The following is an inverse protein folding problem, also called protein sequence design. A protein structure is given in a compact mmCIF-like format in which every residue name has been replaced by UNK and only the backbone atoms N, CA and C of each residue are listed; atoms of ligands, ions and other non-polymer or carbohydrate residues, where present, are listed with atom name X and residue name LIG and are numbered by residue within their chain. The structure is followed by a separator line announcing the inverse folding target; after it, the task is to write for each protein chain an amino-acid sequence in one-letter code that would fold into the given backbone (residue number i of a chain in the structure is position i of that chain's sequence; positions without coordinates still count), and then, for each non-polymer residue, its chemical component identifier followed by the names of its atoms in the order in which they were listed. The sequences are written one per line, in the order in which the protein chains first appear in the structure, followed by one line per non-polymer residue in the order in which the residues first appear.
data_IF_893482441569
#
_entry.id   IF_893482441569
#
_cell.length_a   1.000
_cell.length_b   1.000
_cell.length_c   1.000
_cell.angle_alpha   90.00
_cell.angle_beta   90.00
_cell.angle_gamma   90.00
#
_symmetry.space_group_name_H-M   'P 1'
#
loop_
_entity.id
_entity.type
_entity.pdbx_description
1 polymer ?
#
# COMPACT_ATOMS: atom_id res chain seq x y z
N UNK A 1 8.78 12.94 7.41
CA UNK A 1 7.28 13.60 6.25
C UNK A 1 6.30 12.77 6.98
N UNK A 2 5.16 14.36 7.66
CA UNK A 2 3.70 13.65 8.29
C UNK A 2 3.01 13.30 7.20
N UNK A 3 2.02 11.89 7.49
CA UNK A 3 0.89 11.58 6.96
C UNK A 3 0.20 12.49 6.32
N UNK A 4 0.17 12.61 4.57
CA UNK A 4 -0.70 12.94 4.02
C UNK A 4 -2.18 13.35 4.77
N UNK A 5 -2.50 12.59 4.87
CA UNK A 5 -4.15 11.95 5.16
C UNK A 5 -4.46 13.57 6.68
N UNK A 6 -3.44 13.10 7.35
CA UNK A 6 -3.13 13.61 8.81
C UNK A 6 -3.61 15.25 8.39
N UNK A 7 -2.29 15.65 7.43
CA UNK A 7 -2.52 17.26 7.14
C UNK A 7 -3.76 17.78 6.87
N UNK A 8 -4.33 16.97 5.73
CA UNK A 8 -5.53 17.40 4.96
C UNK A 8 -6.65 17.51 6.45
N UNK A 9 -6.52 16.68 7.20
CA UNK A 9 -7.51 16.92 8.34
C UNK A 9 -7.11 17.99 9.55
N UNK A 10 -5.83 18.09 9.64
CA UNK A 10 -5.47 19.63 10.45
C UNK A 10 -6.04 20.87 9.36
N UNK A 11 -5.59 20.69 7.96
CA UNK A 11 -6.12 22.18 7.12
C UNK A 11 -7.37 22.08 7.19
N UNK A 12 -8.42 20.66 7.47
CA UNK A 12 -9.93 20.98 7.39
C UNK A 12 -10.35 21.80 8.48
N UNK A 13 -9.93 21.44 9.71
CA UNK A 13 -10.36 21.77 11.24
C UNK A 13 -9.81 23.52 11.07
N UNK A 14 -8.71 23.82 10.83
CA UNK A 14 -8.35 24.97 10.45
C UNK A 14 -9.26 26.09 9.72
N UNK A 15 -9.30 25.54 8.50
CA UNK A 15 -10.26 25.85 7.03
C UNK A 15 -11.66 26.34 7.75
N UNK A 16 -12.34 25.74 9.20
CA UNK A 16 -13.52 25.97 9.17
C UNK A 16 -13.45 27.22 10.82
N UNK A 17 -12.16 27.55 11.03
CA UNK A 17 -12.07 28.30 12.58
C UNK A 17 -11.97 29.75 11.57
N UNK A 18 -11.49 29.54 10.20
CA UNK A 18 -11.63 30.67 9.52
C UNK A 18 -12.15 31.63 8.80
N UNK A 19 -12.82 32.92 8.60
CA UNK A 19 -13.99 33.34 7.97
C UNK A 19 -13.98 33.12 6.64
N UNK A 20 -15.36 32.69 6.60
CA UNK A 20 -15.92 32.05 4.67
C UNK A 20 -16.09 33.30 3.91
N UNK A 21 -16.34 32.89 2.65
CA UNK A 21 -16.50 33.90 1.75
C UNK A 21 -15.86 34.77 1.19
N UNK A 22 -16.15 35.99 0.19
CA UNK A 22 -15.06 36.21 -0.35
C UNK A 22 -14.89 37.99 0.06
N UNK A 23 -13.29 38.27 0.15
CA UNK A 23 -13.26 39.92 0.79
C UNK A 23 -13.15 40.42 -0.46
N UNK A 24 -13.89 41.24 -0.56
CA UNK A 24 -14.42 42.33 -1.97
C UNK A 24 -13.93 43.67 -1.07
N UNK A 25 -14.21 44.88 -2.02
CA UNK A 25 -13.48 46.13 -1.72
C UNK A 25 -14.63 46.95 -2.05
N UNK A 26 -15.54 47.78 -1.51
CA UNK A 26 -16.26 49.51 -1.71
C UNK A 26 -14.88 50.63 -1.62
N UNK A 27 -15.05 51.35 -2.48
CA UNK A 27 -14.69 52.71 -2.19
C UNK A 27 -16.22 53.72 -2.23
N UNK A 28 -16.05 54.08 -0.70
CA UNK A 28 -16.51 55.42 0.16
C UNK A 28 -15.38 56.28 0.38
N UNK A 29 -16.48 57.59 0.45
CA UNK A 29 -15.24 59.27 0.21
C UNK A 29 -13.69 58.70 -0.16
N UNK A 30 -13.54 58.22 -0.90
CA UNK A 30 -12.10 57.83 -1.68
C UNK A 30 -11.46 56.90 -1.11
N UNK A 31 -12.05 56.60 0.46
CA UNK A 31 -10.98 55.31 0.46
C UNK A 31 -11.78 53.96 0.43
N UNK A 32 -10.75 53.08 0.43
CA UNK A 32 -11.37 51.69 -0.18
C UNK A 32 -11.68 50.85 1.22
N UNK A 33 -12.91 50.45 1.25
CA UNK A 33 -13.30 49.34 2.50
C UNK A 33 -13.33 48.58 2.05
N UNK A 34 -12.41 47.49 2.66
CA UNK A 34 -13.10 45.70 3.07
C UNK A 34 -14.31 45.64 3.13
N UNK A 35 -14.90 44.66 2.96
CA UNK A 35 -16.15 43.47 3.00
C UNK A 35 -16.25 42.40 2.90
N UNK A 36 -16.36 41.36 3.41
CA UNK A 36 -16.67 39.98 3.51
C UNK A 36 -18.09 39.81 2.96
N UNK A 37 -18.06 39.33 1.52
CA UNK A 37 -19.71 38.79 1.04
C UNK A 37 -19.59 37.13 1.81
N UNK A 38 -20.68 36.68 1.87
CA UNK A 38 -20.97 35.23 1.99
C UNK A 38 -22.46 35.48 2.38
N UNK A 39 -23.11 33.45 1.73
CA UNK A 39 -24.10 33.51 1.62
C UNK A 39 -24.39 32.69 3.35
N UNK A 40 -24.90 33.69 3.99
CA UNK A 40 -26.11 32.62 4.98
C UNK A 40 -27.43 32.40 4.97
N UNK A 41 -27.99 31.68 5.37
CA UNK A 41 -29.58 30.78 4.89
C UNK A 41 -29.92 31.31 3.85
N UNK A 42 -29.36 30.97 2.87
CA UNK A 42 -29.42 31.35 1.29
C UNK A 42 -29.47 32.99 0.46
N UNK A 43 -29.12 33.64 2.10
CA UNK A 43 -29.67 35.15 1.56
C UNK A 43 -27.51 35.95 1.61
N UNK A 44 -27.28 36.39 -0.01
CA UNK A 44 -26.24 37.34 0.07
C UNK A 44 -25.71 38.30 0.98
N UNK A 45 -24.82 38.02 2.21
CA UNK A 45 -24.76 39.16 3.07
C UNK A 45 -23.61 39.76 3.09
N UNK A 46 -23.40 41.06 2.89
CA UNK A 46 -22.09 41.61 2.92
C UNK A 46 -21.57 42.50 4.62
N UNK A 47 -20.83 41.89 4.76
CA UNK A 47 -20.12 41.83 6.21
C UNK A 47 -18.83 42.88 6.08
N UNK A 48 -19.22 44.48 6.35
CA UNK A 48 -18.04 45.22 6.69
C UNK A 48 -17.00 45.18 7.58
N UNK A 49 -15.58 44.55 7.54
CA UNK A 49 -14.75 44.77 8.24
C UNK A 49 -14.34 46.24 9.05
N UNK A 50 -14.25 46.21 10.57
CA UNK A 50 -14.05 47.31 11.61
C UNK A 50 -12.25 47.67 11.06
N UNK A 51 -11.98 48.91 10.93
CA UNK A 51 -10.63 49.21 11.48
C UNK A 51 -10.03 48.79 11.86
N UNK A 52 -10.12 48.13 13.08
CA UNK A 52 -9.07 47.55 14.19
C UNK A 52 -9.09 46.15 13.58
N UNK A 53 -9.93 45.32 12.63
CA UNK A 53 -9.96 43.95 12.18
C UNK A 53 -9.10 44.02 11.21
N UNK A 54 -9.34 45.17 10.51
CA UNK A 54 -8.74 44.75 9.09
C UNK A 54 -7.43 44.13 8.83
N UNK A 55 -6.52 44.43 9.50
CA UNK A 55 -5.02 43.82 9.51
C UNK A 55 -5.32 41.87 9.47
N UNK A 56 -6.04 41.89 10.93
CA UNK A 56 -5.93 40.78 11.67
C UNK A 56 -7.16 39.40 10.35
N UNK A 57 -8.22 40.27 9.40
CA UNK A 57 -9.14 39.51 8.69
C UNK A 57 -8.32 39.50 7.48
N UNK A 58 -7.31 40.20 7.03
CA UNK A 58 -6.48 40.45 5.55
C UNK A 58 -5.89 39.09 6.04
N UNK A 59 -4.69 38.92 7.19
CA UNK A 59 -3.94 38.06 7.36
C UNK A 59 -4.85 36.44 7.32
N UNK A 60 -5.97 36.47 7.93
CA UNK A 60 -6.82 35.30 8.18
C UNK A 60 -7.37 34.66 6.27
N UNK A 61 -7.73 35.85 5.53
CA UNK A 61 -7.96 35.62 4.33
C UNK A 61 -6.61 34.69 3.56
N UNK A 62 -5.57 35.04 3.65
CA UNK A 62 -4.15 34.81 2.84
C UNK A 62 -3.81 33.41 3.43
N UNK A 63 -3.83 32.93 4.43
CA UNK A 63 -3.97 32.24 5.60
C UNK A 63 -4.54 31.17 4.92
N UNK A 64 -6.06 31.23 4.89
CA UNK A 64 -7.38 30.25 4.50
C UNK A 64 -7.10 30.01 2.68
N UNK A 65 -6.45 30.78 1.48
CA UNK A 65 -6.04 31.05 0.43
C UNK A 65 -5.09 29.83 0.67
N UNK A 66 -3.83 30.04 1.33
CA UNK A 66 -2.45 28.67 1.14
C UNK A 66 -2.74 27.72 1.57
N UNK A 67 -3.70 27.43 3.36
CA UNK A 67 -4.26 26.45 3.01
C UNK A 67 -4.92 25.77 2.00
N UNK A 68 -5.70 26.38 1.07
CA UNK A 68 -7.13 25.54 0.28
C UNK A 68 -5.89 25.22 -0.97
N UNK A 69 -4.63 25.79 -1.06
CA UNK A 69 -4.34 25.77 -2.08
C UNK A 69 -3.10 24.06 -1.83
N UNK A 70 -2.68 24.50 -0.46
CA UNK A 70 -1.94 23.08 0.09
C UNK A 70 -2.95 21.80 -0.11
N UNK A 71 -3.88 22.46 0.46
CA UNK A 71 -4.84 21.08 0.72
C UNK A 71 -5.65 20.65 -0.91
N UNK A 72 -5.52 21.52 -1.81
CA UNK A 72 -5.44 20.84 -3.35
C UNK A 72 -4.32 20.06 -3.57
N UNK A 73 -2.96 20.42 -3.50
CA UNK A 73 -2.17 19.87 -3.86
C UNK A 73 -2.17 18.45 -2.79
N UNK A 74 -2.39 18.53 -1.87
CA UNK A 74 -2.54 16.92 -1.12
C UNK A 74 -3.41 15.96 -1.55
N UNK A 75 -4.64 16.65 -2.41
CA UNK A 75 -6.17 15.70 -3.04
C UNK A 75 -4.95 15.26 -3.75
N UNK A 76 -4.12 15.79 -4.91
CA UNK A 76 -4.19 15.77 -6.28
C UNK A 76 -2.97 14.51 -5.61
N UNK A 77 -2.05 14.58 -4.66
CA UNK A 77 -1.00 13.69 -4.39
C UNK A 77 -1.61 12.18 -3.90
N UNK A 78 -2.74 12.62 -3.10
CA UNK A 78 -3.56 11.07 -2.25
C UNK A 78 -4.61 10.25 -3.72
N UNK A 79 -4.87 11.46 -4.81
CA UNK A 79 -5.49 10.60 -5.98
C UNK A 79 -3.93 9.89 -6.13
N UNK A 80 -3.03 10.32 -6.61
CA UNK A 80 -1.99 10.00 -7.83
C UNK A 80 -1.29 8.98 -7.11
N UNK A 81 -1.28 8.42 -5.80
CA UNK A 81 -1.05 7.40 -5.25
C UNK A 81 -2.09 6.29 -4.83
N UNK A 82 -3.53 6.64 -5.16
CA UNK A 82 -4.06 5.82 -5.26
C UNK A 82 -4.02 5.11 -6.53
N UNK A 83 -3.91 5.96 -7.80
CA UNK A 83 -3.60 5.77 -9.34
C UNK A 83 -1.96 4.56 -9.03
N UNK A 84 -1.26 4.96 -8.47
CA UNK A 84 -0.02 3.87 -8.04
C UNK A 84 -0.62 2.45 -8.09
N UNK A 85 -1.19 2.70 -6.48
CA UNK A 85 -1.92 1.58 -5.34
C UNK A 85 -2.66 0.48 -6.60
N UNK A 86 -3.69 1.05 -7.55
CA UNK A 86 -4.44 0.26 -8.49
C UNK A 86 -3.94 -0.56 -9.51
N UNK A 87 -2.71 0.13 -9.49
CA UNK A 87 -1.59 -0.65 -10.32
C UNK A 87 -0.96 -1.75 -10.08
N UNK A 88 -0.45 -1.45 -8.78
CA UNK A 88 0.17 -2.53 -7.95
C UNK A 88 -0.25 -2.13 -6.30
N UNK A 89 -1.15 -3.02 -6.24
CA UNK A 89 -2.07 -3.20 -4.36
C UNK A 89 -0.69 -3.43 -3.44
N UNK A 90 0.32 -4.30 -4.13
CA UNK A 90 1.32 -4.56 -3.16
C UNK A 90 2.53 -3.35 -1.99
N UNK A 91 2.57 -2.37 -3.26
CA UNK A 91 2.88 -1.42 -2.78
C UNK A 91 2.44 -0.74 -1.29
N UNK A 92 0.90 -1.06 -0.97
CA UNK A 92 0.43 -0.58 0.61
C UNK A 92 0.31 -1.78 1.22
N UNK A 93 0.48 -2.91 1.21
CA UNK A 93 0.87 -4.19 2.11
C UNK A 93 1.65 -4.21 2.93
N UNK A 94 1.20 -4.18 3.89
CA UNK A 94 2.05 -4.12 5.02
C UNK A 94 2.77 -5.55 4.93
N UNK A 95 4.42 -5.24 4.80
CA UNK A 95 5.80 -5.98 4.62
C UNK A 95 6.14 -6.84 5.95
N UNK A 96 5.80 -7.42 6.52
CA UNK A 96 5.71 -8.24 7.68
C UNK A 96 7.05 -8.90 7.64
N UNK A 97 8.19 -8.40 7.89
CA UNK A 97 9.71 -8.92 8.80
C UNK A 97 10.21 -10.11 9.25
N UNK A 98 10.18 -11.11 9.31
CA UNK A 98 10.75 -12.13 10.08
C UNK A 98 9.78 -13.14 9.69
N UNK A 99 8.86 -13.36 8.96
CA UNK A 99 8.45 -14.31 8.45
C UNK A 99 8.86 -15.26 7.61
N UNK A 100 8.65 -16.49 8.01
CA UNK A 100 9.76 -17.86 7.62
C UNK A 100 8.50 -18.96 7.01
N UNK A 101 7.74 -19.24 7.61
CA UNK A 101 6.75 -20.23 6.91
C UNK A 101 5.85 -19.73 5.98
N UNK A 102 6.22 -20.70 5.19
CA UNK A 102 4.77 -20.44 4.18
C UNK A 102 3.64 -19.97 4.18
N UNK A 103 2.62 -20.99 5.22
CA UNK A 103 1.82 -21.10 5.32
C UNK A 103 1.11 -19.48 6.17
N UNK A 104 1.74 -18.73 6.45
CA UNK A 104 1.92 -17.50 7.16
C UNK A 104 1.43 -16.65 6.17
N UNK A 105 2.07 -16.90 5.13
CA UNK A 105 1.57 -16.01 3.74
C UNK A 105 0.09 -16.70 2.97
N UNK A 106 0.21 -17.80 2.64
CA UNK A 106 -0.88 -18.56 2.04
C UNK A 106 -2.14 -17.83 3.00
N UNK A 107 -2.34 -17.73 4.12
CA UNK A 107 -3.51 -17.48 4.95
C UNK A 107 -4.11 -15.80 4.82
N UNK A 108 -3.04 -14.85 3.78
CA UNK A 108 -3.61 -13.83 3.21
C UNK A 108 -2.89 -12.99 4.26
N UNK A 109 -1.88 -13.40 5.51
CA UNK A 109 -1.74 -12.46 6.61
C UNK A 109 -0.85 -11.34 5.84
N UNK A 110 -0.05 -11.53 4.96
CA UNK A 110 1.26 -10.93 4.68
C UNK A 110 1.01 -11.03 3.01
N UNK A 111 1.99 -9.81 2.31
CA UNK A 111 3.01 -10.10 1.00
C UNK A 111 3.86 -11.11 0.76
N UNK A 112 3.43 -11.58 -0.53
CA UNK A 112 4.12 -12.98 -0.63
C UNK A 112 4.90 -12.44 -2.05
N UNK A 113 5.96 -12.80 -2.32
CA UNK A 113 6.80 -12.80 -3.73
C UNK A 113 6.90 -14.02 -4.25
N UNK A 114 5.72 -14.32 -4.85
CA UNK A 114 5.41 -15.63 -5.83
C UNK A 114 6.80 -16.14 -6.33
N UNK A 115 7.45 -17.60 -6.20
CA UNK A 115 8.71 -17.56 -6.25
C UNK A 115 8.54 -18.97 -6.58
N UNK A 116 6.84 -19.53 -7.01
CA UNK A 116 6.62 -21.09 -7.04
C UNK A 116 7.14 -21.51 -8.30
N UNK A 117 7.35 -20.31 -9.24
CA UNK A 117 7.62 -21.11 -10.35
C UNK A 117 9.16 -22.10 -10.38
N UNK A 118 9.81 -22.06 -9.17
CA UNK A 118 11.23 -22.72 -9.21
C UNK A 118 10.77 -24.20 -9.23
N UNK A 119 9.15 -24.23 -8.38
CA UNK A 119 9.19 -25.77 -8.16
C UNK A 119 9.16 -26.30 -9.49
N UNK A 120 8.09 -25.80 -10.66
CA UNK A 120 8.03 -26.31 -11.57
C UNK A 120 9.34 -26.87 -12.68
N UNK A 121 9.99 -25.99 -12.68
CA UNK A 121 11.38 -25.93 -12.99
C UNK A 121 11.93 -26.81 -12.53
N UNK A 122 12.43 -27.50 -11.12
CA UNK A 122 12.75 -28.36 -10.47
C UNK A 122 12.46 -29.52 -10.60
N UNK A 123 10.86 -29.91 -10.64
CA UNK A 123 10.35 -31.12 -10.85
C UNK A 123 11.00 -31.79 -12.41
N UNK A 124 10.78 -30.51 -13.02
CA UNK A 124 11.11 -31.18 -15.16
C UNK A 124 12.77 -30.85 -15.36
N UNK A 125 13.51 -30.53 -14.19
CA UNK A 125 15.18 -30.45 -14.23
C UNK A 125 15.27 -32.07 -14.02
N UNK A 126 15.91 -32.97 -14.92
CA UNK A 126 16.87 -33.73 -14.48
C UNK A 126 18.03 -33.81 -13.91
N UNK A 127 17.86 -33.27 -12.52
CA UNK A 127 19.17 -33.05 -11.60
C UNK A 127 19.12 -34.02 -10.60
N UNK A 128 20.19 -35.02 -10.22
CA UNK A 128 20.50 -36.08 -9.43
C UNK A 128 20.67 -34.71 -7.69
N UNK A 129 20.92 -34.20 -7.71
CA UNK A 129 21.47 -32.73 -7.17
C UNK A 129 21.62 -31.62 -7.30
N UNK A 130 20.52 -30.67 -6.50
CA UNK A 130 19.80 -29.06 -7.00
C UNK A 130 20.69 -28.15 -5.62
N UNK A 131 21.69 -27.25 -6.16
CA UNK A 131 22.41 -26.27 -4.87
C UNK A 131 21.93 -25.21 -5.00
N UNK A 132 20.59 -24.70 -3.85
CA UNK A 132 20.60 -23.03 -4.19
C UNK A 132 21.44 -22.61 -3.55
N UNK A 133 21.89 -22.04 -4.13
CA UNK A 133 23.39 -21.15 -3.67
C UNK A 133 22.76 -19.51 -2.92
N UNK A 134 23.60 -19.03 -1.83
CA UNK A 134 22.66 -18.14 -0.98
C UNK A 134 23.23 -16.78 -0.96
N UNK A 135 22.46 -15.71 -1.93
CA UNK A 135 22.35 -14.68 -1.59
C UNK A 135 21.13 -14.18 -0.66
N UNK A 136 21.88 -12.88 0.26
CA UNK A 136 21.24 -13.02 1.38
C UNK A 136 19.71 -12.11 1.79
N UNK A 137 18.67 -12.50 2.15
CA UNK A 137 17.23 -11.69 2.14
C UNK A 137 16.70 -12.22 1.18
N UNK A 138 17.04 -13.82 0.23
CA UNK A 138 16.03 -14.02 -0.60
C UNK A 138 15.36 -14.81 -0.34
N UNK A 139 14.57 -15.13 0.68
CA UNK A 139 13.45 -16.00 1.73
C UNK A 139 13.97 -17.50 1.02
N UNK A 140 14.88 -18.24 1.11
CA UNK A 140 15.51 -19.59 1.42
C UNK A 140 14.06 -20.42 2.17
N UNK A 141 14.30 -19.89 3.49
CA UNK A 141 13.39 -20.76 4.53
C UNK A 141 12.33 -20.38 3.94
N UNK A 142 11.59 -19.60 3.55
CA UNK A 142 10.27 -19.64 2.93
C UNK A 142 10.34 -20.20 2.17
N UNK A 143 11.11 -20.29 1.34
CA UNK A 143 11.06 -21.25 0.01
C UNK A 143 10.88 -22.61 0.18
N UNK A 144 11.83 -23.01 1.04
CA UNK A 144 11.64 -24.28 1.37
C UNK A 144 10.60 -24.72 2.13
N UNK A 145 10.17 -23.70 2.97
CA UNK A 145 8.78 -24.14 3.77
C UNK A 145 7.91 -24.24 2.74
N UNK A 146 7.54 -23.37 1.81
CA UNK A 146 6.92 -23.37 0.74
C UNK A 146 6.92 -25.02 -0.29
N UNK A 147 8.18 -25.76 -0.57
CA UNK A 147 8.50 -26.73 -1.12
C UNK A 147 7.78 -27.83 -0.42
N UNK A 148 8.07 -27.65 1.01
CA UNK A 148 7.54 -28.63 1.87
C UNK A 148 5.73 -28.71 1.50
N UNK A 149 5.24 -27.52 2.08
CA UNK A 149 3.68 -27.57 1.54
C UNK A 149 3.49 -27.60 0.72
N UNK A 150 3.93 -27.60 -0.37
CA UNK A 150 3.65 -28.21 -1.81
C UNK A 150 3.52 -29.44 -1.82
N UNK A 151 4.50 -30.42 -1.20
CA UNK A 151 4.59 -31.79 -1.50
C UNK A 151 4.95 -32.89 -0.35
N UNK A 152 3.91 -31.65 0.65
CA UNK A 152 3.71 -32.52 1.85
C UNK A 152 2.17 -33.38 1.78
N UNK A 153 1.60 -34.60 2.12
CA UNK A 153 0.43 -34.88 1.52
C UNK A 153 -0.59 -34.28 2.64
N UNK A 154 -0.33 -33.77 4.18
CA UNK A 154 -1.06 -33.02 4.97
C UNK A 154 -1.61 -31.80 4.53
N UNK A 155 -0.96 -30.95 3.76
CA UNK A 155 -1.92 -29.97 2.67
C UNK A 155 -2.46 -30.21 1.39
N UNK A 156 -2.76 -31.71 0.98
CA UNK A 156 -3.36 -31.76 -0.33
C UNK A 156 -4.48 -31.37 -0.68
N UNK A 157 -5.53 -31.09 0.45
CA UNK A 157 -6.64 -30.86 1.01
C UNK A 157 -6.91 -29.42 0.74
N UNK A 158 -5.43 -28.40 0.70
CA UNK A 158 -5.78 -26.95 1.02
C UNK A 158 -5.22 -26.34 -0.60
N UNK A 159 -5.63 -26.70 -1.76
CA UNK A 159 -5.79 -26.32 -3.38
C UNK A 159 -5.65 -25.05 -3.04
N UNK A 160 -6.25 -23.86 -2.38
CA UNK A 160 -6.52 -22.60 -1.47
C UNK A 160 -4.96 -21.89 -1.54
N UNK A 161 -4.01 -22.82 -1.00
CA UNK A 161 -2.75 -21.99 -0.84
C UNK A 161 -1.94 -21.96 -2.05
N UNK A 162 -2.31 -22.99 -2.83
CA UNK A 162 -1.42 -22.25 -4.27
C UNK A 162 -2.38 -21.94 -5.07
N UNK A 163 -3.32 -22.19 -5.05
CA UNK A 163 -4.37 -21.68 -6.48
C UNK A 163 -4.18 -20.21 -7.19
N UNK A 164 -3.77 -19.66 -6.83
CA UNK A 164 -3.29 -17.89 -6.94
C UNK A 164 -1.83 -17.99 -7.48
N UNK A 165 -1.10 -19.15 -7.24
CA UNK A 165 0.64 -19.02 -7.43
C UNK A 165 0.83 -19.70 -8.67
N UNK A 166 2.03 -19.49 -9.28
CA UNK A 166 2.25 -19.86 -10.64
C UNK A 166 2.42 -21.38 -11.03
N UNK A 167 2.56 -22.11 -9.87
CA UNK A 167 3.48 -23.54 -9.82
C UNK A 167 1.84 -24.05 -9.85
N UNK A 168 0.61 -23.63 -9.26
CA UNK A 168 -0.92 -24.51 -9.51
C UNK A 168 -1.18 -24.42 -10.72
N UNK A 169 -0.74 -23.34 -11.99
CA UNK A 169 -1.59 -23.11 -13.40
C UNK A 169 -1.07 -24.14 -13.79
N UNK A 170 0.68 -24.53 -13.67
CA UNK A 170 1.06 -25.32 -14.31
C UNK A 170 0.90 -26.55 -13.73
N UNK A 171 0.60 -26.94 -12.84
CA UNK A 171 0.20 -28.41 -12.55
C UNK A 171 -1.26 -28.91 -13.17
N UNK A 172 -1.94 -27.86 -13.01
CA UNK A 172 -3.27 -27.83 -13.52
C UNK A 172 -3.18 -28.05 -15.05
N UNK A 173 -2.39 -27.77 -16.24
CA UNK A 173 -2.03 -27.79 -17.57
C UNK A 173 -1.94 -29.06 -17.92
N UNK A 174 -0.49 -29.72 -17.18
CA UNK A 174 0.40 -30.92 -17.38
C UNK A 174 0.00 -32.21 -16.63
N UNK A 175 -1.90 -31.94 -16.40
CA UNK A 175 -2.49 -33.42 -16.15
C UNK A 175 -1.57 -34.32 -15.01
N UNK A 176 -1.12 -34.26 -14.10
CA UNK A 176 0.54 -34.42 -13.57
C UNK A 176 -0.12 -35.92 -12.53
N UNK A 177 -0.13 -37.22 -13.16
CA UNK A 177 -0.47 -38.23 -12.46
C UNK A 177 1.14 -38.23 -11.88
N UNK A 178 2.25 -37.63 -12.69
CA UNK A 178 4.18 -37.67 -12.06
C UNK A 178 4.47 -36.87 -10.67
N UNK A 179 3.24 -35.89 -10.73
CA UNK A 179 3.59 -34.82 -9.65
C UNK A 179 3.18 -35.64 -8.52
N UNK A 180 2.10 -36.56 -8.46
CA UNK A 180 1.38 -37.75 -7.09
C UNK A 180 3.02 -38.46 -6.92
N UNK A 181 3.52 -38.83 -7.36
CA UNK A 181 4.58 -39.93 -7.49
C UNK A 181 5.71 -39.47 -6.68
N UNK A 182 5.81 -38.02 -6.62
CA UNK A 182 6.72 -37.07 -6.20
C UNK A 182 6.36 -36.82 -4.71
N UNK A 183 5.59 -37.30 -4.12
CA UNK A 183 5.19 -36.55 -2.44
C UNK A 183 5.55 -37.70 -1.72
N UNK A 184 6.35 -38.96 -1.86
CA UNK A 184 6.83 -39.48 -0.78
C UNK A 184 8.83 -39.64 -0.90
N UNK A 185 9.32 -39.08 -2.09
CA UNK A 185 10.55 -39.23 -2.14
C UNK A 185 11.23 -37.90 -2.05
N UNK A 186 10.89 -36.84 -2.03
CA UNK A 186 11.04 -35.31 -1.93
C UNK A 186 11.12 -35.33 0.16
N UNK A 187 10.17 -35.33 0.40
CA UNK A 187 9.79 -35.49 2.42
C UNK A 187 11.31 -35.35 2.68
N UNK A 188 11.78 -36.99 2.59
CA UNK A 188 12.83 -37.74 3.08
C UNK A 188 13.88 -36.68 2.79
N UNK A 189 14.12 -36.28 1.48
CA UNK A 189 15.44 -35.96 1.50
C UNK A 189 15.73 -34.56 1.44
N UNK A 190 15.24 -33.12 1.97
CA UNK A 190 15.65 -32.08 2.06
C UNK A 190 16.05 -32.00 3.19
N UNK A 191 17.09 -31.90 3.87
CA UNK A 191 18.02 -32.00 4.71
C UNK A 191 19.13 -30.40 4.94
N UNK A 192 18.62 -29.17 5.08
CA UNK A 192 19.08 -28.06 5.23
C UNK A 192 20.34 -28.59 5.96
N UNK A 193 21.57 -28.13 5.11
CA UNK A 193 22.79 -28.79 6.23
C UNK A 193 23.60 -26.99 5.73
N UNK A 194 23.46 -26.94 7.29
CA UNK A 194 24.26 -25.54 7.56
C UNK A 194 25.67 -25.51 7.99
N UNK A 195 26.26 -25.57 5.77
CA UNK A 195 27.45 -24.98 6.06
C UNK A 195 28.23 -24.25 7.22
N UNK A 196 28.75 -25.04 9.15
CA UNK A 196 29.43 -24.13 9.99
C UNK A 196 30.86 -24.16 9.16
N UNK A 197 30.93 -22.78 8.85
CA UNK A 197 31.88 -21.96 8.34
C UNK A 197 33.27 -21.79 9.86
N UNK A 198 33.68 -22.65 10.11
CA UNK A 198 35.02 -22.33 10.87
C UNK A 198 35.36 -20.68 10.54
#
# INVERSE_FOLDING_TARGET
MRNPKDRIREIDNRLEQLPKGTLTYKNINGKKQPYIQQTVEGKSVSCYVKLSQREQVLAEFEERGKLSEEKKRLLAYVDGLQNILKRNPYLNAGAGCGYQDFKDFACGRQFYVDKTHFIAEWVYRDAKVTLITRPRRFGKTTLLSTVETFFDPRFADHPEYFEKLRVWGIKRSENCLEWFLLFPSVLGTVREQTINRR
#
